data_IF_610838946306
#
_entry.id   IF_610838946306
#
_cell.length_a   1.000
_cell.length_b   1.000
_cell.length_c   1.000
_cell.angle_alpha   90.00
_cell.angle_beta   90.00
_cell.angle_gamma   90.00
#
_symmetry.space_group_name_H-M   'P 1'
#
loop_
_entity.id
_entity.type
_entity.pdbx_description
1 polymer ?
#
# COMPACT_ATOMS: atom_id res chain seq x y z
N UNK A 1 -3.88 -23.25 -0.93
CA UNK A 1 -4.62 -22.09 -0.87
C UNK A 1 -3.46 -20.72 -0.60
N UNK A 2 -2.84 -20.86 -0.12
CA UNK A 2 -1.47 -19.66 0.37
C UNK A 2 -1.15 -18.84 -0.94
N UNK A 3 -0.90 -19.83 -2.20
CA UNK A 3 -0.68 -18.97 -3.49
C UNK A 3 -0.77 -17.63 -4.16
N UNK A 4 -2.25 -17.85 -3.58
CA UNK A 4 -3.46 -16.72 -4.47
C UNK A 4 -3.30 -15.50 -4.10
N UNK A 5 -2.83 -15.49 -2.25
CA UNK A 5 -2.89 -14.44 -0.90
C UNK A 5 -2.06 -13.30 -1.56
N UNK A 6 -0.92 -13.83 -1.48
CA UNK A 6 0.23 -12.91 -1.82
C UNK A 6 0.24 -12.51 -3.06
N UNK A 7 -0.66 -12.95 -4.43
CA UNK A 7 -0.75 -12.61 -5.68
C UNK A 7 -1.52 -11.62 -5.48
N UNK A 8 -2.42 -11.92 -4.73
CA UNK A 8 -3.19 -10.72 -4.69
C UNK A 8 -3.19 -9.30 -4.15
N UNK A 9 -2.42 -9.88 -3.00
CA UNK A 9 -1.70 -8.54 -2.42
C UNK A 9 -0.69 -7.30 -3.49
N UNK A 10 0.15 -8.04 -4.37
CA UNK A 10 0.86 -7.94 -5.25
C UNK A 10 0.28 -7.15 -6.26
N UNK A 11 -0.47 -7.83 -6.44
CA UNK A 11 -1.27 -7.12 -7.47
C UNK A 11 -2.16 -5.85 -7.11
N UNK A 12 -2.81 -6.02 -6.06
CA UNK A 12 -3.37 -4.72 -5.08
C UNK A 12 -2.49 -3.55 -5.14
N UNK A 13 -1.64 -3.99 -4.88
CA UNK A 13 -0.78 -2.98 -4.48
C UNK A 13 -0.08 -2.19 -5.84
N UNK A 14 0.15 -2.93 -6.94
CA UNK A 14 0.33 -2.54 -8.35
C UNK A 14 -0.71 -1.74 -8.55
N UNK A 15 -1.85 -1.89 -8.62
CA UNK A 15 -2.73 -0.73 -8.86
C UNK A 15 -2.99 0.05 -7.78
N UNK A 16 -2.78 0.15 -6.53
CA UNK A 16 -2.73 0.97 -5.89
C UNK A 16 -2.01 1.73 -6.42
N UNK A 17 -0.90 1.53 -6.29
CA UNK A 17 0.61 2.26 -7.04
C UNK A 17 0.54 3.10 -8.11
N UNK A 18 -0.21 2.82 -9.45
CA UNK A 18 0.12 3.27 -10.69
C UNK A 18 -1.42 4.11 -10.36
N UNK A 19 -2.59 4.00 -9.52
CA UNK A 19 -3.74 4.58 -9.43
C UNK A 19 -3.65 5.76 -8.80
N UNK A 20 -2.46 5.56 -7.42
CA UNK A 20 -2.59 6.54 -6.55
C UNK A 20 -1.63 7.61 -6.70
N UNK A 21 -0.71 7.23 -7.68
CA UNK A 21 0.13 8.31 -8.68
C UNK A 21 -1.14 9.72 -9.10
N UNK A 22 -2.09 9.18 -9.97
CA UNK A 22 -3.16 9.91 -10.38
C UNK A 22 -4.20 10.37 -9.61
N UNK A 23 -4.55 9.42 -8.42
CA UNK A 23 -5.63 9.61 -7.69
C UNK A 23 -5.24 9.42 -5.90
N UNK A 24 -4.81 10.49 -5.15
CA UNK A 24 -3.73 9.40 -4.19
C UNK A 24 -4.75 9.12 -2.96
N UNK A 25 -6.08 9.15 -2.83
CA UNK A 25 -7.32 8.69 -2.11
C UNK A 25 -7.65 7.80 -2.72
N UNK A 26 -8.39 7.47 -4.34
CA UNK A 26 -8.74 7.11 -4.71
C UNK A 26 -8.12 5.46 -5.11
N UNK A 27 -6.96 5.80 -5.45
CA UNK A 27 -5.52 4.49 -5.44
C UNK A 27 -5.62 3.41 -4.60
N UNK A 28 -5.35 4.15 -3.20
CA UNK A 28 -5.05 3.20 -2.71
C UNK A 28 -6.35 2.30 -2.05
N UNK A 29 -7.31 2.84 -2.34
CA UNK A 29 -9.08 2.52 -2.12
C UNK A 29 -8.66 1.13 -2.84
N UNK A 30 -8.94 1.63 -4.15
CA UNK A 30 -9.49 0.70 -5.57
C UNK A 30 -8.28 -0.56 -5.52
N UNK A 31 -6.99 -0.22 -5.15
CA UNK A 31 -5.71 -1.11 -5.02
C UNK A 31 -5.59 -2.35 -3.87
N UNK A 32 -6.43 -1.70 -2.94
CA UNK A 32 -6.83 -1.97 -1.42
C UNK A 32 -8.25 -3.39 -2.20
N UNK A 33 -9.24 -3.15 -3.08
CA UNK A 33 -10.26 -3.53 -3.50
C UNK A 33 -9.89 -4.32 -4.43
N UNK A 34 -8.76 -4.53 -5.11
CA UNK A 34 -8.11 -5.41 -5.79
C UNK A 34 -7.44 -6.54 -5.16
N UNK A 35 -6.73 -6.73 -3.96
CA UNK A 35 -6.10 -7.22 -3.58
C UNK A 35 -7.54 -8.09 -2.58
N UNK A 36 -8.64 -7.50 -1.93
CA UNK A 36 -9.50 -8.36 -1.03
C UNK A 36 -10.24 -8.98 -2.44
N UNK A 37 -10.15 -8.63 -3.34
CA UNK A 37 -11.43 -9.19 -4.63
C UNK A 37 -10.57 -10.68 -4.97
N UNK A 38 -9.26 -10.50 -5.41
CA UNK A 38 -8.47 -11.79 -5.67
C UNK A 38 -8.15 -12.84 -4.49
N UNK A 39 -7.93 -12.64 -3.15
CA UNK A 39 -7.98 -13.16 -2.29
C UNK A 39 -9.12 -14.38 -1.82
N UNK A 40 -9.92 -13.90 -2.05
CA UNK A 40 -11.38 -14.72 -1.45
C UNK A 40 -11.77 -14.79 -0.32
N UNK A 41 -12.46 -15.39 0.21
CA UNK A 41 -12.68 -15.86 1.63
C UNK A 41 -13.16 -15.30 2.94
N UNK A 42 -14.21 -14.06 2.51
CA UNK A 42 -14.62 -12.87 3.00
C UNK A 42 -13.89 -12.00 3.60
N UNK A 43 -14.62 -11.04 4.14
CA UNK A 43 -14.18 -9.90 4.81
C UNK A 43 -12.43 -9.51 5.05
N UNK A 44 -12.38 -10.99 6.39
CA UNK A 44 -11.86 -10.92 7.16
C UNK A 44 -10.20 -11.08 6.15
N UNK A 45 -10.13 -11.70 5.44
CA UNK A 45 -9.26 -12.24 4.53
C UNK A 45 -9.38 -11.02 3.14
N UNK A 46 -9.98 -10.42 2.84
CA UNK A 46 -10.29 -9.26 2.06
C UNK A 46 -9.39 -8.19 2.37
N UNK A 47 -10.03 -7.67 4.03
CA UNK A 47 -9.09 -6.46 4.80
C UNK A 47 -7.93 -6.95 4.87
N UNK A 48 -7.60 -7.75 5.50
CA UNK A 48 -5.78 -8.13 5.58
C UNK A 48 -5.16 -8.17 4.75
N UNK A 49 -5.37 -8.55 3.35
CA UNK A 49 -4.68 -8.32 1.65
C UNK A 49 -4.52 -6.90 1.80
N UNK A 50 -5.67 -6.14 1.51
CA UNK A 50 -5.97 -4.74 1.28
C UNK A 50 -5.04 -4.08 2.43
N UNK A 51 -5.18 -4.30 3.77
CA UNK A 51 -3.96 -3.50 4.74
C UNK A 51 -2.79 -3.79 3.96
N UNK A 52 -2.04 -5.60 3.87
CA UNK A 52 -0.43 -5.82 3.24
C UNK A 52 -0.53 -4.70 2.12
N UNK A 53 -1.12 -5.12 1.36
CA UNK A 53 -1.16 -4.24 0.10
C UNK A 53 -0.86 -2.68 -0.01
N UNK A 54 -1.70 -2.33 0.74
CA UNK A 54 -1.07 -0.45 1.38
C UNK A 54 0.30 -0.14 2.42
N UNK A 55 0.45 -1.55 3.30
CA UNK A 55 1.59 -1.40 3.92
C UNK A 55 3.19 -1.40 2.69
N UNK A 56 2.63 -2.62 1.78
CA UNK A 56 3.59 -2.51 0.89
C UNK A 56 3.93 -1.31 0.01
N UNK A 57 2.78 -0.71 -0.29
CA UNK A 57 2.81 0.57 -0.78
C UNK A 57 3.69 1.81 0.42
N UNK A 58 3.70 1.73 1.30
CA UNK A 58 4.00 3.15 2.31
C UNK A 58 5.33 2.42 2.35
N UNK A 59 5.76 1.26 2.48
CA UNK A 59 7.17 0.62 2.34
C UNK A 59 8.26 1.11 1.58
N UNK A 60 7.84 0.61 0.01
CA UNK A 60 7.76 1.22 -0.99
C UNK A 60 8.42 2.51 -1.58
N UNK A 61 7.62 3.03 -1.40
CA UNK A 61 7.42 4.63 -0.96
C UNK A 61 8.33 5.44 -0.62
N UNK A 62 8.40 5.11 1.03
CA UNK A 62 9.51 5.38 1.79
C UNK A 62 10.69 5.40 1.41
N UNK A 63 10.99 3.81 1.02
CA UNK A 63 12.50 3.63 0.22
C UNK A 63 13.28 4.46 -0.53
N UNK A 64 12.00 4.73 -1.70
CA UNK A 64 12.28 5.64 -2.95
C UNK A 64 12.57 6.26 -2.28
N UNK A 65 12.29 7.53 -1.13
CA UNK A 65 12.16 8.47 -1.36
C UNK A 65 13.78 8.75 -0.73
N UNK A 66 14.17 7.42 0.28
CA UNK A 66 15.25 7.55 1.29
C UNK A 66 16.51 7.48 0.23
N UNK A 67 16.32 6.57 -0.71
CA UNK A 67 17.28 6.51 -1.56
C UNK A 67 17.49 7.54 -2.46
N UNK A 68 16.19 7.97 -3.62
CA UNK A 68 16.35 9.17 -4.00
C UNK A 68 16.60 10.02 -3.31
N UNK A 69 16.34 10.84 -1.80
CA UNK A 69 16.95 11.62 -1.41
C UNK A 69 18.47 11.63 -1.21
N UNK A 70 19.12 10.55 -0.78
CA UNK A 70 20.49 10.18 -0.52
C UNK A 70 21.36 10.70 -2.01
N UNK A 71 20.77 9.95 -3.31
CA UNK A 71 21.23 10.30 -4.25
C UNK A 71 21.59 11.50 -4.74
N UNK A 72 20.13 12.13 -4.69
CA UNK A 72 20.08 13.53 -5.21
C UNK A 72 20.85 14.48 -4.77
N UNK A 73 20.67 14.69 -2.81
CA UNK A 73 20.96 15.64 -2.34
C UNK A 73 22.38 15.22 -1.14
N UNK A 74 22.77 14.00 -1.69
CA UNK A 74 24.16 13.22 -1.00
C UNK A 74 24.13 13.11 1.15
N UNK A 75 24.56 13.66 1.89
CA UNK A 75 24.62 13.51 2.96
C UNK A 75 23.23 14.09 3.86
N UNK A 76 23.52 15.36 3.80
CA UNK A 76 21.63 15.98 3.62
C UNK A 76 20.78 15.36 3.02
N UNK A 77 20.68 15.10 1.70
CA UNK A 77 19.72 13.88 1.22
C UNK A 77 19.40 12.89 2.24
N UNK A 78 20.35 12.25 2.86
CA UNK A 78 20.22 10.94 3.82
C UNK A 78 19.57 11.81 5.44
N UNK A 79 20.11 12.48 5.80
CA UNK A 79 19.60 12.80 7.23
C UNK A 79 18.17 13.23 7.02
N UNK A 80 18.14 14.40 6.01
CA UNK A 80 16.65 14.82 5.53
C UNK A 80 15.59 13.43 5.31
N UNK A 81 16.49 12.79 4.36
CA UNK A 81 15.74 11.54 4.04
C UNK A 81 15.09 10.56 5.26
N UNK A 82 15.95 10.01 6.26
CA UNK A 82 16.01 9.81 7.65
C UNK A 82 14.74 10.31 8.51
N UNK A 83 14.89 11.57 8.98
CA UNK A 83 13.92 11.97 9.22
C UNK A 83 12.39 12.22 9.03
N UNK A 84 12.37 12.53 7.68
CA UNK A 84 11.05 12.54 6.72
C UNK A 84 10.92 11.57 6.64
N UNK A 85 11.61 10.50 6.22
CA UNK A 85 10.60 9.23 5.75
C UNK A 85 10.59 8.08 6.80
N UNK A 86 10.56 8.55 8.34
CA UNK A 86 10.00 8.07 9.17
C UNK A 86 8.68 8.69 9.84
N UNK A 87 8.66 9.82 9.40
CA UNK A 87 7.11 10.28 9.28
C UNK A 87 6.23 10.04 8.67
N UNK A 88 6.90 9.81 7.11
CA UNK A 88 6.15 9.72 6.22
C UNK A 88 5.54 7.83 6.11
N UNK A 89 6.41 7.24 6.73
CA UNK A 89 6.59 5.97 6.70
C UNK A 89 5.01 6.10 7.72
N UNK A 90 5.07 6.28 8.82
CA UNK A 90 3.78 6.40 9.43
C UNK A 90 2.93 6.88 8.93
N UNK A 91 2.59 8.45 8.71
CA UNK A 91 2.15 8.84 7.74
C UNK A 91 1.22 7.86 6.65
N UNK A 92 1.75 7.66 5.94
CA UNK A 92 1.85 6.93 4.48
C UNK A 92 1.12 5.56 4.83
N UNK A 93 1.43 5.01 5.90
CA UNK A 93 1.01 3.35 5.94
C UNK A 93 -0.19 3.76 7.39
N UNK A 94 -0.75 4.74 8.11
CA UNK A 94 -2.22 4.99 8.53
C UNK A 94 -2.67 5.53 7.15
N UNK A 95 -1.98 6.09 6.07
CA UNK A 95 -3.08 6.69 5.16
C UNK A 95 -3.81 5.20 4.01
N UNK A 96 -2.52 5.00 3.43
CA UNK A 96 -2.62 3.94 2.28
C UNK A 96 -3.22 2.34 3.40
N UNK A 97 -2.78 2.42 4.17
CA UNK A 97 -2.88 1.07 5.22
C UNK A 97 -4.62 1.03 5.55
N UNK A 98 -5.12 2.31 6.20
CA UNK A 98 -6.40 2.31 6.43
C UNK A 98 -7.41 2.29 5.22
N UNK A 99 -6.91 3.35 4.19
CA UNK A 99 -7.90 3.10 3.06
C UNK A 99 -7.93 2.18 2.02
N UNK A 100 -6.78 1.26 1.97
CA UNK A 100 -6.07 -0.01 1.09
C UNK A 100 -7.32 -1.37 1.98
N UNK A 101 -7.20 -1.10 3.16
CA UNK A 101 -7.97 -2.04 4.14
C UNK A 101 -9.81 -1.95 4.23
N UNK A 102 -10.47 -0.39 4.01
CA UNK A 102 -10.96 -0.63 3.68
C UNK A 102 -12.01 -0.85 2.00
N UNK A 103 -11.02 -0.58 1.26
CA UNK A 103 -11.14 -1.13 -0.40
C UNK A 103 -11.25 -2.83 0.14
N UNK A 104 -10.24 -3.28 0.59
CA UNK A 104 -10.22 -5.00 0.63
C UNK A 104 -11.23 -5.53 1.69
N UNK A 105 -11.67 -4.69 2.38
CA UNK A 105 -12.98 -5.21 3.42
C UNK A 105 -14.33 -5.34 2.37
N UNK A 106 -14.56 -4.30 1.72
CA UNK A 106 -15.46 -3.53 0.68
C UNK A 106 -15.78 -4.99 -0.70
N UNK A 107 -14.22 -5.31 -1.00
CA UNK A 107 -14.34 -6.32 -1.57
C UNK A 107 -14.70 -7.98 -1.10
N UNK A 108 -14.10 -7.87 -0.02
CA UNK A 108 -14.36 -9.17 0.99
C UNK A 108 -16.00 -9.28 1.47
N UNK A 109 -16.56 -8.43 1.74
CA UNK A 109 -17.97 -8.36 1.99
C UNK A 109 -18.80 -8.86 0.15
N UNK A 110 -18.54 -8.04 -0.63
CA UNK A 110 -19.07 -8.40 -1.95
C UNK A 110 -18.74 -9.93 -2.29
N UNK A 111 -17.56 -10.28 -2.54
CA UNK A 111 -16.92 -11.38 -2.62
C UNK A 111 -16.72 -12.42 -1.62
N UNK A 112 -17.59 -13.21 -0.79
CA UNK A 112 -17.43 -14.18 0.04
C UNK A 112 -16.56 -15.29 -0.45
#
# INVERSE_FOLDING_TARGET
MANNFWTGVIVGWLVGLILGFLLPVIGPLVGGFVAGWMVRGGVGNGAKAGLLAGILGAIVIAALLLIGGTILLGAFGFIAGLGTSLVIIVAAFVYQGLLSLIGGAIAGAIRR
#
